data_IF_811085126665
#
_entry.id   IF_811085126665
#
_cell.length_a   1.000
_cell.length_b   1.000
_cell.length_c   1.000
_cell.angle_alpha   90.00
_cell.angle_beta   90.00
_cell.angle_gamma   90.00
#
_symmetry.space_group_name_H-M   'P 1'
#
loop_
_entity.id
_entity.type
_entity.pdbx_description
1 polymer ?
#
# COMPACT_ATOMS: atom_id res chain seq x y z
N UNK A 1 -4.70 -10.78 -15.96
CA UNK A 1 -3.85 -9.50 -15.49
C UNK A 1 -4.69 -9.47 -13.97
N UNK A 2 -4.00 -9.31 -12.64
CA UNK A 2 -4.34 -9.52 -11.84
C UNK A 2 -5.35 -8.37 -11.74
N UNK A 3 -6.39 -8.01 -10.62
CA UNK A 3 -7.65 -6.41 -10.63
C UNK A 3 -7.14 -6.34 -9.23
N UNK A 4 -6.88 -5.08 -8.86
CA UNK A 4 -6.62 -4.56 -7.54
C UNK A 4 -8.20 -3.81 -7.49
N UNK A 5 -8.86 -3.78 -6.30
CA UNK A 5 -10.08 -2.99 -5.79
C UNK A 5 -9.13 -1.77 -4.63
N UNK A 6 -9.20 -0.58 -5.43
CA UNK A 6 -8.59 0.31 -5.05
C UNK A 6 -10.00 1.27 -4.35
N UNK A 7 -10.30 1.13 -3.36
CA UNK A 7 -11.42 1.36 -1.94
C UNK A 7 -10.94 1.67 -0.52
N UNK A 8 -11.66 2.40 0.07
CA UNK A 8 -11.44 2.51 1.39
C UNK A 8 -11.96 1.75 2.25
N UNK A 9 -11.52 0.76 2.17
CA UNK A 9 -11.37 -1.09 2.79
C UNK A 9 -11.74 -0.26 4.83
N UNK A 10 -12.47 -0.82 5.07
CA UNK A 10 -13.26 -0.45 6.67
C UNK A 10 -13.45 -1.53 7.22
N UNK A 11 -14.63 -2.84 6.48
CA UNK A 11 -15.42 -3.23 6.56
C UNK A 11 -14.92 -4.86 5.85
N UNK A 12 -14.99 -6.04 6.93
CA UNK A 12 -14.37 -7.42 6.06
C UNK A 12 -15.69 -7.52 5.03
N UNK A 13 -16.88 -7.08 4.91
CA UNK A 13 -17.71 -6.87 4.05
C UNK A 13 -17.66 -6.79 2.36
N UNK A 14 -17.00 -5.70 2.56
CA UNK A 14 -16.18 -4.81 1.16
C UNK A 14 -15.12 -5.78 0.56
N UNK A 15 -14.18 -6.65 1.49
CA UNK A 15 -13.26 -7.19 0.80
C UNK A 15 -13.74 -8.67 0.20
N UNK A 16 -15.35 -9.48 0.69
CA UNK A 16 -16.08 -10.45 0.02
C UNK A 16 -16.60 -9.68 -1.38
N UNK A 17 -17.08 -8.20 -1.44
CA UNK A 17 -18.09 -7.70 -2.32
C UNK A 17 -17.02 -7.36 -3.55
N UNK A 18 -15.84 -7.29 -3.17
CA UNK A 18 -14.09 -7.12 -4.18
C UNK A 18 -14.29 -8.17 -4.64
N UNK A 19 -13.84 -9.06 -3.96
CA UNK A 19 -13.71 -10.61 -4.36
C UNK A 19 -14.99 -11.44 -5.72
N UNK A 20 -16.45 -10.42 -4.92
CA UNK A 20 -17.26 -11.05 -5.79
C UNK A 20 -17.51 -10.55 -7.38
N UNK A 21 -16.78 -9.15 -7.30
CA UNK A 21 -16.70 -8.61 -8.29
C UNK A 21 -15.59 -8.80 -9.20
N UNK A 22 -14.70 -10.08 -9.02
CA UNK A 22 -13.23 -10.27 -9.53
C UNK A 22 -12.05 -9.29 -9.01
N UNK A 23 -12.00 -9.01 -7.86
CA UNK A 23 -10.95 -8.45 -7.43
C UNK A 23 -10.06 -9.78 -7.31
N UNK A 24 -8.78 -9.63 -7.33
CA UNK A 24 -7.44 -10.20 -6.84
C UNK A 24 -6.79 -9.33 -6.06
N UNK A 25 -6.74 -8.37 -5.95
CA UNK A 25 -6.23 -7.56 -4.43
C UNK A 25 -7.31 -6.52 -3.85
N UNK A 26 -6.79 -6.41 -2.93
CA UNK A 26 -7.39 -5.21 -1.89
C UNK A 26 -6.36 -4.31 -1.90
N UNK A 27 -6.71 -2.53 -1.69
CA UNK A 27 -6.08 -1.97 -0.56
C UNK A 27 -6.52 -1.87 0.88
N UNK A 28 -5.38 -1.84 1.38
CA UNK A 28 -5.38 -1.83 2.91
C UNK A 28 -4.84 -0.22 3.44
N UNK A 29 -5.37 0.87 3.71
CA UNK A 29 -4.47 2.01 4.35
C UNK A 29 -4.30 2.19 5.56
N UNK A 30 -2.96 2.22 5.99
CA UNK A 30 -2.39 2.33 7.51
C UNK A 30 -3.39 3.97 8.17
N UNK A 31 -3.38 4.96 7.70
CA UNK A 31 -3.70 6.07 7.61
C UNK A 31 -5.39 5.78 8.47
N UNK A 32 -6.04 5.01 7.81
CA UNK A 32 -7.45 4.38 7.87
C UNK A 32 -7.74 4.04 9.20
N UNK A 33 -6.92 2.39 9.06
CA UNK A 33 -6.77 1.10 9.66
C UNK A 33 -6.22 1.28 11.01
N UNK A 34 -6.19 0.92 12.62
CA UNK A 34 -5.70 0.62 13.12
C UNK A 34 -4.89 -1.30 13.10
N UNK A 35 -4.00 -1.78 13.76
CA UNK A 35 -3.64 -2.88 13.70
C UNK A 35 -4.53 -4.62 14.09
N UNK A 36 -5.53 -3.90 14.48
CA UNK A 36 -6.35 -5.22 14.89
C UNK A 36 -7.60 -5.25 13.68
N UNK A 37 -8.11 -3.76 13.08
CA UNK A 37 -8.95 -3.98 11.85
C UNK A 37 -7.92 -4.20 10.32
N UNK A 38 -6.58 -3.86 10.51
CA UNK A 38 -6.12 -4.32 9.24
C UNK A 38 -5.91 -5.89 9.61
N UNK A 39 -5.49 -6.29 10.65
CA UNK A 39 -5.72 -8.11 10.24
C UNK A 39 -6.45 -8.60 10.33
N UNK A 40 -8.14 -8.15 10.67
CA UNK A 40 -9.67 -8.57 10.28
C UNK A 40 -9.52 -8.46 8.85
N UNK A 41 -9.67 -7.75 7.77
CA UNK A 41 -9.44 -7.31 6.75
C UNK A 41 -8.47 -7.98 6.01
N UNK A 42 -7.01 -8.18 6.37
CA UNK A 42 -5.97 -9.47 5.70
C UNK A 42 -6.48 -10.52 5.85
N UNK A 43 -6.68 -11.14 7.00
CA UNK A 43 -7.60 -12.35 7.09
C UNK A 43 -8.43 -13.00 6.40
N UNK A 44 -9.48 -11.86 6.16
CA UNK A 44 -10.90 -11.64 4.90
C UNK A 44 -10.15 -12.21 3.33
N UNK A 45 -9.37 -11.31 3.12
CA UNK A 45 -8.31 -10.89 1.86
C UNK A 45 -7.84 -12.45 1.36
N UNK A 46 -6.71 -12.88 2.46
CA UNK A 46 -6.27 -14.09 2.52
C UNK A 46 -6.94 -14.89 2.44
N UNK A 47 -8.35 -15.37 3.34
CA UNK A 47 -8.89 -16.64 3.66
C UNK A 47 -10.10 -17.39 1.85
N UNK A 48 -9.46 -15.64 1.18
CA UNK A 48 -10.44 -15.46 -0.17
C UNK A 48 -8.93 -15.80 -1.62
N UNK A 49 -8.13 -15.82 -1.01
CA UNK A 49 -6.57 -16.05 -2.32
C UNK A 49 -6.10 -14.94 -2.43
N UNK A 50 -6.66 -13.45 -2.26
CA UNK A 50 -6.37 -12.66 -2.34
C UNK A 50 -5.11 -11.44 -2.18
N UNK A 51 -4.38 -10.77 -2.93
CA UNK A 51 -3.65 -9.84 -2.73
C UNK A 51 -3.52 -8.80 -1.96
N UNK A 52 -2.50 -8.03 -1.02
CA UNK A 52 -3.04 -6.79 -0.87
C UNK A 52 -1.98 -5.82 -0.50
N UNK A 53 -2.34 -4.77 -1.00
CA UNK A 53 -1.65 -3.07 -1.14
C UNK A 53 -1.65 -2.85 -0.01
N UNK A 54 -0.63 -3.16 1.15
CA UNK A 54 -0.56 -2.01 2.35
C UNK A 54 0.08 -0.53 1.90
N UNK A 55 -1.05 0.75 1.84
CA UNK A 55 -0.87 2.22 1.49
C UNK A 55 -0.14 2.29 2.99
N UNK A 56 0.78 3.83 3.03
CA UNK A 56 1.43 4.15 3.76
C UNK A 56 1.61 5.94 3.51
N UNK A 57 1.70 6.57 4.34
CA UNK A 57 1.95 7.78 3.91
C UNK A 57 3.14 8.47 4.96
N UNK A 58 3.76 7.76 5.72
CA UNK A 58 4.64 8.37 6.73
C UNK A 58 5.36 7.13 7.84
N UNK A 59 6.44 7.95 8.43
CA UNK A 59 6.85 7.15 8.87
C UNK A 59 6.51 5.80 9.93
N UNK A 60 5.40 6.52 10.68
CA UNK A 60 4.97 5.69 11.62
C UNK A 60 4.13 4.73 10.53
N UNK A 61 2.73 4.72 10.33
CA UNK A 61 2.61 4.14 9.32
C UNK A 61 3.49 3.15 8.57
N UNK A 62 4.66 3.22 8.03
CA UNK A 62 5.54 2.54 7.37
C UNK A 62 6.05 1.48 8.57
N UNK A 63 6.49 1.59 9.86
CA UNK A 63 6.87 0.75 10.70
C UNK A 63 5.76 -0.38 11.35
N UNK A 64 4.35 0.61 11.19
CA UNK A 64 3.53 -0.62 11.48
C UNK A 64 3.25 -1.44 10.35
N UNK A 65 3.37 -1.84 8.95
CA UNK A 65 3.49 -1.95 7.80
C UNK A 65 4.24 -3.18 7.96
N UNK A 66 5.31 -2.71 8.29
CA UNK A 66 6.51 -4.03 8.87
C UNK A 66 5.94 -4.76 9.86
N UNK A 67 5.64 -3.77 10.79
CA UNK A 67 4.97 -5.11 12.01
C UNK A 67 4.24 -6.26 11.69
N UNK A 68 3.54 -5.91 10.71
CA UNK A 68 2.40 -6.57 10.29
C UNK A 68 2.28 -7.48 9.14
N UNK A 69 4.37 -7.03 8.78
CA UNK A 69 4.28 -8.32 7.59
C UNK A 69 4.00 -8.05 6.35
N UNK A 70 3.85 -6.92 6.17
CA UNK A 70 2.89 -6.61 4.96
C UNK A 70 4.11 -7.23 3.70
N UNK A 71 3.91 -7.31 2.54
CA UNK A 71 4.04 -8.22 1.60
C UNK A 71 4.80 -7.27 0.24
N UNK A 72 3.74 -6.48 0.38
CA UNK A 72 3.65 -5.35 -1.02
C UNK A 72 2.95 -4.34 -0.37
N UNK A 73 3.93 -2.81 -0.17
CA UNK A 73 3.85 -1.82 0.72
C UNK A 73 3.49 -0.81 -0.48
N UNK A 74 2.70 0.60 -0.64
CA UNK A 74 2.64 1.11 -1.31
C UNK A 74 2.82 2.76 -0.61
N UNK A 75 4.06 3.33 -1.22
CA UNK A 75 4.24 4.63 -0.59
C UNK A 75 3.42 5.89 -1.47
N UNK A 76 2.34 6.27 -0.30
CA UNK A 76 1.53 7.54 -1.19
C UNK A 76 1.68 8.41 -1.18
N UNK A 77 2.64 8.96 -2.07
CA UNK A 77 3.17 10.86 -1.98
C UNK A 77 2.46 11.69 -2.25
N UNK A 78 1.20 11.79 -2.46
CA UNK A 78 -0.59 12.39 -2.00
C UNK A 78 -0.66 12.14 -0.62
N UNK A 79 -0.73 13.67 -0.16
CA UNK A 79 -1.45 13.87 1.19
C UNK A 79 -3.02 13.67 1.22
N UNK A 80 -3.65 13.08 1.89
CA UNK A 80 -4.88 12.72 1.66
C UNK A 80 -6.02 13.65 2.58
N UNK A 81 -5.28 14.39 3.52
CA UNK A 81 -5.79 15.60 4.28
C UNK A 81 -5.82 17.06 3.67
N UNK A 82 -4.69 17.54 2.58
CA UNK A 82 -4.66 18.37 2.06
C UNK A 82 -4.51 18.50 0.57
N UNK A 83 -4.39 17.20 -0.02
CA UNK A 83 -4.31 16.77 -1.46
C UNK A 83 -2.96 17.32 -1.57
N UNK A 84 -1.93 17.35 -1.58
CA UNK A 84 -0.55 17.90 -1.74
C UNK A 84 0.09 16.89 -2.48
N UNK A 85 1.04 16.68 -3.08
CA UNK A 85 1.94 14.99 -3.33
C UNK A 85 3.20 15.87 -3.60
N UNK A 86 4.18 14.79 -3.17
CA UNK A 86 5.68 15.04 -2.78
C UNK A 86 6.21 13.57 -3.34
N UNK A 87 6.77 13.51 -4.09
CA UNK A 87 7.48 12.45 -4.75
C UNK A 87 9.03 12.06 -3.61
N UNK A 88 9.30 13.57 -3.07
CA UNK A 88 10.44 13.30 -1.91
C UNK A 88 9.95 11.54 -1.25
N UNK A 89 8.67 11.89 -0.76
CA UNK A 89 7.84 10.86 0.27
C UNK A 89 8.55 10.09 0.10
N UNK A 90 8.68 8.82 -1.16
CA UNK A 90 8.74 7.34 -1.86
C UNK A 90 10.86 7.36 -1.63
N UNK A 91 11.22 8.27 -1.78
CA UNK A 91 12.51 8.45 -1.85
C UNK A 91 13.10 8.01 -0.50
N UNK A 92 12.12 9.20 0.72
CA UNK A 92 12.77 9.14 1.97
C UNK A 92 11.91 8.21 2.87
N UNK A 93 11.27 7.35 2.49
CA UNK A 93 10.65 6.00 3.16
C UNK A 93 11.05 4.43 2.48
N UNK A 94 11.46 4.39 1.34
CA UNK A 94 11.46 3.40 0.74
C UNK A 94 12.93 2.81 1.27
N UNK A 95 14.50 3.70 1.50
CA UNK A 95 15.48 3.34 2.04
C UNK A 95 15.34 2.28 3.19
N UNK A 96 14.20 2.78 4.15
CA UNK A 96 13.89 1.96 5.33
C UNK A 96 13.07 0.81 5.33
N UNK A 97 12.26 0.69 4.26
CA UNK A 97 11.32 -0.56 4.39
C UNK A 97 12.30 -1.24 3.43
N UNK A 98 13.36 -1.11 2.65
CA UNK A 98 14.32 -2.10 2.26
C UNK A 98 15.25 -2.95 3.46
N UNK A 99 15.34 -1.72 4.35
CA UNK A 99 16.33 -2.46 5.65
C UNK A 99 15.44 -3.05 6.45
N UNK A 100 14.50 -2.81 6.65
CA UNK A 100 13.31 -3.80 7.55
C UNK A 100 12.38 -5.01 7.14
N UNK A 101 12.45 -4.73 5.63
CA UNK A 101 11.20 -5.70 4.94
C UNK A 101 12.19 -5.60 3.61
N UNK A 102 13.22 -6.71 3.94
CA UNK A 102 13.76 -6.54 2.39
C UNK A 102 13.28 -7.89 1.04
N UNK A 103 12.28 -8.25 1.96
CA UNK A 103 11.39 -8.91 0.59
C UNK A 103 10.33 -8.28 0.23
N UNK A 104 9.69 -7.27 1.03
CA UNK A 104 8.62 -6.94 0.48
C UNK A 104 8.64 -5.97 -0.89
N UNK A 105 7.66 -5.90 -1.38
CA UNK A 105 7.80 -5.12 -3.00
C UNK A 105 7.08 -3.59 -2.23
N UNK A 106 8.15 -2.63 -3.11
CA UNK A 106 7.68 -1.32 -3.05
C UNK A 106 7.03 -0.32 -4.45
N UNK A 107 5.84 -0.13 -4.04
CA UNK A 107 5.30 0.61 -4.92
C UNK A 107 4.81 1.71 -4.94
N UNK A 108 5.60 2.76 -6.04
CA UNK A 108 5.22 4.55 -5.45
C UNK A 108 3.94 4.81 -5.83
N UNK A 109 3.20 5.21 -5.31
CA UNK A 109 1.76 5.92 -5.82
C UNK A 109 1.66 7.64 -5.83
N UNK A 110 0.79 8.20 -6.81
CA UNK A 110 0.47 9.24 -6.76
C UNK A 110 1.61 10.17 -7.33
N UNK A 111 1.07 11.00 -7.87
CA UNK A 111 2.03 12.35 -8.39
C UNK A 111 3.21 12.28 -9.26
N UNK A 112 2.85 10.79 -10.09
CA UNK A 112 3.68 10.37 -11.08
C UNK A 112 3.61 10.99 -12.92
N UNK A 113 4.01 11.80 -13.46
CA UNK A 113 3.05 12.26 -14.39
C UNK A 113 4.29 12.12 -15.80
N UNK A 114 5.82 11.83 -15.70
CA UNK A 114 6.37 12.38 -16.61
C UNK A 114 7.25 10.86 -16.64
N UNK A 115 7.95 10.58 -17.58
CA UNK A 115 8.98 9.02 -17.97
C UNK A 115 9.96 9.41 -17.02
N UNK A 116 10.30 10.52 -17.12
CA UNK A 116 12.14 11.14 -15.68
C UNK A 116 11.60 10.66 -14.59
N UNK A 117 10.62 11.45 -13.79
CA UNK A 117 9.73 10.73 -12.58
C UNK A 117 9.86 9.00 -12.29
N UNK A 118 9.41 8.30 -13.28
CA UNK A 118 9.67 6.82 -13.31
C UNK A 118 11.12 6.57 -13.65
N UNK A 119 11.46 6.81 -13.86
CA UNK A 119 13.53 6.70 -13.49
C UNK A 119 13.81 6.92 -12.44
N UNK A 120 13.41 8.09 -12.07
CA UNK A 120 14.02 8.34 -11.17
C UNK A 120 13.32 7.88 -9.98
N UNK A 121 12.14 7.50 -9.84
CA UNK A 121 11.69 6.90 -8.83
C UNK A 121 12.19 5.53 -8.81
N UNK A 122 12.48 4.69 -9.89
CA UNK A 122 13.37 3.07 -10.39
C UNK A 122 14.27 2.46 -9.58
N UNK A 123 14.75 3.63 -8.78
CA UNK A 123 15.80 3.12 -7.50
C UNK A 123 15.61 3.03 -6.20
N UNK A 124 14.43 3.36 -6.54
CA UNK A 124 13.92 2.88 -4.81
C UNK A 124 12.34 2.09 -4.54
N UNK A 125 11.30 2.10 -5.60
CA UNK A 125 10.55 1.63 -5.79
C UNK A 125 10.32 0.37 -6.58
N UNK A 126 9.84 -0.80 -6.76
CA UNK A 126 9.55 -2.29 -7.45
C UNK A 126 8.79 -1.85 -8.69
N UNK A 127 7.91 -0.96 -8.55
CA UNK A 127 6.76 -0.06 -9.32
C UNK A 127 5.93 0.75 -8.95
#
# INVERSE_FOLDING_TARGET
>A
QPVLCKDFMVDTYQVYLARHYGADAVLLMLSVLNDEEYKALEEAAHSLNMGILTEVSNEEELHRAVQLGARVIGINNRNLRDLTTDLNRTKALAPTIRKLAPNATVISESGIYTHQQVRDLAEYADG
#
